data_IF_246038244339
#
_entry.id   IF_246038244339
#
_cell.length_a   1.000
_cell.length_b   1.000
_cell.length_c   1.000
_cell.angle_alpha   90.00
_cell.angle_beta   90.00
_cell.angle_gamma   90.00
#
_symmetry.space_group_name_H-M   'P 1'
#
loop_
_entity.id
_entity.type
_entity.pdbx_description
1 polymer ?
#
# COMPACT_ATOMS: atom_id res chain seq x y z
N UNK A 1 -12.90 -39.26 -23.68
CA UNK A 1 -11.88 -39.30 -24.07
C UNK A 1 -11.14 -37.92 -22.97
N UNK A 2 -10.02 -39.34 -21.97
CA UNK A 2 -9.62 -38.39 -20.80
C UNK A 2 -8.19 -37.56 -21.40
N UNK A 3 -7.83 -36.61 -20.94
CA UNK A 3 -6.94 -35.29 -21.77
C UNK A 3 -5.35 -36.65 -21.75
N UNK A 4 -5.53 -37.22 -20.83
CA UNK A 4 -4.25 -38.11 -20.77
C UNK A 4 -4.06 -39.12 -21.79
N UNK A 5 -4.81 -39.08 -22.82
CA UNK A 5 -5.13 -39.83 -23.91
C UNK A 5 -4.67 -39.06 -25.54
N UNK A 6 -4.66 -37.85 -25.04
CA UNK A 6 -4.38 -36.84 -26.25
C UNK A 6 -3.08 -36.85 -26.57
N UNK A 7 -2.17 -36.88 -27.86
CA UNK A 7 -1.37 -36.39 -28.36
C UNK A 7 -1.22 -35.02 -29.17
N UNK A 8 -0.71 -34.25 -29.39
CA UNK A 8 -0.06 -33.18 -30.25
C UNK A 8 0.54 -33.69 -31.76
N UNK A 9 -0.41 -33.97 -32.90
CA UNK A 9 0.31 -34.29 -33.82
C UNK A 9 0.39 -33.53 -35.27
N UNK A 10 1.48 -33.73 -36.11
CA UNK A 10 1.66 -32.53 -36.69
C UNK A 10 0.93 -33.19 -38.28
N UNK A 11 0.19 -31.98 -38.96
CA UNK A 11 -0.28 -32.25 -40.20
C UNK A 11 0.02 -32.91 -41.31
N UNK A 12 1.60 -32.47 -41.53
CA UNK A 12 2.63 -31.96 -42.18
C UNK A 12 3.55 -32.70 -41.13
N UNK A 13 4.29 -33.74 -41.75
CA UNK A 13 5.55 -33.99 -40.58
C UNK A 13 6.55 -33.47 -41.05
N UNK A 14 7.19 -32.83 -39.36
CA UNK A 14 8.39 -32.12 -39.82
C UNK A 14 9.32 -32.80 -41.02
N UNK A 15 9.57 -34.25 -40.27
CA UNK A 15 10.46 -34.84 -41.25
C UNK A 15 10.35 -34.84 -43.06
N UNK A 16 9.29 -34.19 -43.15
CA UNK A 16 9.30 -34.37 -45.11
C UNK A 16 9.01 -32.83 -45.28
N UNK A 17 9.86 -31.70 -45.55
CA UNK A 17 9.78 -30.71 -45.81
C UNK A 17 9.63 -30.39 -47.50
N UNK A 18 9.71 -31.76 -48.23
CA UNK A 18 9.36 -31.64 -49.57
C UNK A 18 7.82 -31.93 -50.12
N UNK A 19 7.06 -32.23 -49.07
CA UNK A 19 5.95 -32.07 -49.39
C UNK A 19 5.19 -30.87 -48.70
N UNK A 20 5.68 -29.87 -47.73
CA UNK A 20 5.36 -28.63 -47.51
C UNK A 20 5.70 -27.61 -48.97
N UNK A 21 7.01 -27.72 -49.80
CA UNK A 21 7.06 -27.22 -50.49
C UNK A 21 6.32 -27.69 -52.05
N UNK A 22 5.67 -28.75 -51.80
CA UNK A 22 5.10 -29.53 -53.09
C UNK A 22 3.60 -28.67 -52.85
N UNK A 23 2.89 -28.36 -51.24
CA UNK A 23 1.59 -28.30 -51.16
C UNK A 23 1.69 -26.66 -51.38
N UNK A 24 2.91 -25.87 -50.82
CA UNK A 24 2.92 -24.17 -51.59
C UNK A 24 3.08 -24.16 -53.15
N UNK A 25 3.39 -24.97 -53.74
CA UNK A 25 3.49 -24.83 -55.29
C UNK A 25 2.05 -24.96 -55.52
N UNK A 26 1.38 -25.90 -55.04
CA UNK A 26 0.35 -26.12 -55.38
C UNK A 26 -0.77 -25.02 -54.98
N UNK A 27 -0.69 -24.25 -54.52
CA UNK A 27 -1.01 -23.25 -53.29
C UNK A 27 -2.02 -23.79 -52.64
N UNK A 28 -2.15 -24.92 -51.69
CA UNK A 28 -2.80 -25.42 -51.04
C UNK A 28 -2.30 -24.72 -49.38
N UNK A 29 -1.30 -24.21 -49.58
CA UNK A 29 -0.98 -23.62 -47.54
C UNK A 29 -0.74 -22.40 -48.35
N UNK A 30 -0.12 -21.29 -47.60
CA UNK A 30 -0.25 -19.83 -47.70
C UNK A 30 1.75 -19.66 -47.96
N UNK A 31 2.00 -19.20 -48.53
CA UNK A 31 3.28 -18.69 -48.31
C UNK A 31 4.25 -18.87 -47.69
N UNK A 32 3.80 -17.95 -46.29
CA UNK A 32 4.24 -17.75 -45.14
C UNK A 32 3.75 -19.26 -43.94
N UNK A 33 3.41 -20.46 -44.51
CA UNK A 33 3.11 -21.52 -43.55
C UNK A 33 4.16 -22.11 -42.61
N UNK A 34 3.84 -21.99 -41.37
CA UNK A 34 5.04 -22.28 -40.55
C UNK A 34 4.63 -23.66 -40.32
N UNK A 35 5.51 -25.01 -40.50
CA UNK A 35 5.78 -26.12 -40.31
C UNK A 35 5.46 -26.31 -38.49
N UNK A 36 6.00 -25.35 -37.61
CA UNK A 36 5.87 -25.61 -36.53
C UNK A 36 4.12 -24.61 -35.86
N UNK A 37 3.74 -24.36 -36.63
CA UNK A 37 2.90 -23.24 -36.22
C UNK A 37 1.64 -23.97 -35.86
N UNK A 38 0.73 -23.43 -35.08
CA UNK A 38 -0.56 -24.08 -34.82
C UNK A 38 -1.67 -24.66 -35.87
N UNK A 39 -1.61 -24.17 -37.41
CA UNK A 39 -1.92 -24.08 -38.19
C UNK A 39 -2.07 -25.41 -38.70
N UNK A 40 -0.56 -26.23 -38.04
CA UNK A 40 -0.38 -27.56 -38.34
C UNK A 40 -0.40 -28.56 -37.80
N UNK A 41 -0.85 -28.53 -35.69
CA UNK A 41 -0.92 -29.07 -35.34
C UNK A 41 -2.73 -29.23 -34.63
N UNK A 42 -3.05 -30.99 -34.40
CA UNK A 42 -4.47 -31.20 -34.22
C UNK A 42 -3.81 -32.13 -32.85
N UNK A 43 -5.23 -32.21 -32.12
CA UNK A 43 -5.18 -33.24 -31.19
C UNK A 43 -5.54 -34.38 -31.86
N UNK A 44 -4.51 -35.60 -31.48
CA UNK A 44 -4.62 -37.13 -31.58
C UNK A 44 -4.55 -38.00 -30.95
N UNK A 45 -4.82 -39.33 -30.75
CA UNK A 45 -4.93 -40.36 -29.69
C UNK A 45 -3.47 -41.09 -30.02
N UNK A 46 -3.29 -41.72 -29.26
CA UNK A 46 -1.98 -42.12 -28.81
C UNK A 46 -1.44 -43.39 -29.82
N UNK A 47 -2.37 -44.02 -30.21
CA UNK A 47 -2.73 -45.22 -30.87
C UNK A 47 -2.91 -45.21 -32.31
N UNK A 48 -3.54 -44.14 -32.23
CA UNK A 48 -3.47 -43.64 -34.11
C UNK A 48 -2.71 -42.59 -34.50
N UNK A 49 -2.06 -41.67 -33.42
CA UNK A 49 -0.34 -41.48 -34.32
C UNK A 49 0.62 -42.09 -34.24
N UNK A 50 0.54 -42.76 -33.16
CA UNK A 50 1.55 -43.58 -33.58
C UNK A 50 1.48 -45.04 -34.75
N UNK A 51 0.05 -45.01 -35.39
CA UNK A 51 -0.34 -46.12 -36.47
C UNK A 51 0.07 -44.90 -37.89
N UNK A 52 0.01 -43.88 -37.40
CA UNK A 52 0.32 -42.85 -38.61
C UNK A 52 1.26 -42.94 -39.18
N UNK A 53 2.30 -42.94 -37.93
CA UNK A 53 3.79 -42.51 -38.48
C UNK A 53 4.32 -41.44 -39.76
N UNK A 54 5.05 -41.90 -40.36
CA UNK A 54 5.09 -41.02 -41.26
C UNK A 54 4.53 -41.13 -42.68
N UNK A 55 3.35 -41.83 -42.62
CA UNK A 55 2.51 -42.32 -43.98
C UNK A 55 1.45 -41.03 -44.15
N UNK A 56 1.60 -40.85 -45.65
CA UNK A 56 0.99 -39.72 -46.29
C UNK A 56 -0.54 -39.98 -46.30
N UNK A 57 -1.27 -38.67 -45.49
CA UNK A 57 -2.45 -38.83 -45.96
C UNK A 57 -2.74 -38.13 -47.37
N UNK A 58 -3.96 -38.83 -47.99
CA UNK A 58 -4.35 -38.55 -49.02
C UNK A 58 -4.24 -36.69 -49.35
N UNK A 59 -4.05 -36.46 -50.45
CA UNK A 59 -4.57 -34.34 -50.65
C UNK A 59 -5.51 -34.25 -49.99
N UNK A 60 -7.26 -34.77 -50.64
CA UNK A 60 -8.24 -34.02 -49.68
C UNK A 60 -8.43 -34.16 -47.97
N UNK A 61 -7.52 -35.12 -47.42
CA UNK A 61 -8.14 -34.96 -46.13
C UNK A 61 -6.82 -34.38 -45.60
N UNK A 62 -5.59 -34.09 -46.32
CA UNK A 62 -4.61 -33.18 -45.53
C UNK A 62 -5.30 -31.75 -45.62
N UNK A 63 -5.41 -31.67 -46.84
CA UNK A 63 -6.25 -30.27 -46.82
C UNK A 63 -7.41 -30.15 -46.06
N UNK A 64 -8.35 -31.00 -45.66
CA UNK A 64 -9.37 -30.83 -44.36
C UNK A 64 -8.91 -30.57 -43.01
N UNK A 65 -7.87 -31.24 -42.96
CA UNK A 65 -7.09 -31.39 -41.38
C UNK A 65 -6.42 -30.04 -41.14
N UNK A 66 -5.39 -29.08 -42.69
CA UNK A 66 -4.96 -28.24 -42.02
C UNK A 66 -6.03 -26.72 -41.89
N UNK A 67 -7.34 -27.12 -42.62
CA UNK A 67 -7.82 -25.84 -42.41
C UNK A 67 -9.06 -25.50 -41.12
N UNK A 68 -9.27 -27.17 -40.84
CA UNK A 68 -9.49 -27.54 -39.30
C UNK A 68 -8.66 -27.03 -38.17
N UNK A 69 -7.02 -26.82 -38.28
CA UNK A 69 -5.99 -26.49 -37.61
C UNK A 69 -5.86 -24.94 -37.96
N UNK A 70 -5.93 -24.35 -38.41
CA UNK A 70 -6.07 -23.29 -38.85
C UNK A 70 -7.16 -22.35 -38.77
N UNK A 71 -8.28 -22.95 -38.50
CA UNK A 71 -9.94 -21.99 -37.70
C UNK A 71 -9.28 -21.88 -36.29
N UNK A 72 -8.71 -22.96 -35.80
CA UNK A 72 -8.57 -23.16 -34.17
C UNK A 72 -7.24 -22.22 -33.87
N UNK A 73 -6.64 -21.78 -34.84
CA UNK A 73 -4.97 -21.03 -34.34
C UNK A 73 -5.50 -20.08 -33.65
N UNK A 74 -6.11 -19.05 -33.86
CA UNK A 74 -7.07 -17.58 -33.51
C UNK A 74 -6.79 -17.99 -32.02
N UNK A 75 -7.75 -18.74 -31.72
CA UNK A 75 -8.44 -19.11 -30.32
C UNK A 75 -7.42 -19.95 -29.62
N UNK A 76 -6.58 -20.69 -29.62
CA UNK A 76 -5.39 -21.41 -29.16
C UNK A 76 -4.38 -20.31 -28.70
N UNK A 77 -3.97 -19.61 -29.57
CA UNK A 77 -2.81 -17.85 -29.66
C UNK A 77 -3.84 -17.26 -28.57
N UNK A 78 -5.10 -17.30 -28.67
CA UNK A 78 -5.35 -16.33 -27.53
C UNK A 78 -5.66 -16.65 -26.18
N UNK A 79 -5.88 -17.94 -25.93
CA UNK A 79 -5.75 -18.92 -24.55
C UNK A 79 -4.22 -18.87 -24.44
N UNK A 80 -3.55 -19.18 -25.26
CA UNK A 80 -1.92 -19.12 -25.14
C UNK A 80 -1.23 -18.04 -24.24
N UNK A 81 -1.43 -17.03 -25.05
CA UNK A 81 -0.96 -15.38 -24.61
C UNK A 81 -1.77 -15.31 -22.83
N UNK A 82 -2.88 -15.56 -22.76
CA UNK A 82 -4.19 -15.28 -21.49
C UNK A 82 -3.30 -16.41 -20.45
N UNK A 83 -2.87 -17.11 -20.82
CA UNK A 83 -1.47 -18.27 -19.65
C UNK A 83 -0.57 -17.87 -19.50
N UNK A 84 0.40 -17.53 -20.69
CA UNK A 84 1.76 -16.80 -20.57
C UNK A 84 1.75 -15.53 -19.48
N UNK A 85 0.42 -14.47 -19.73
CA UNK A 85 0.14 -13.67 -18.85
C UNK A 85 0.01 -14.29 -17.71
N UNK A 86 -1.19 -15.17 -17.39
CA UNK A 86 -1.47 -15.69 -15.75
C UNK A 86 -0.49 -16.00 -15.03
N UNK A 87 0.78 -16.83 -16.20
CA UNK A 87 2.45 -17.48 -15.26
C UNK A 87 2.91 -16.02 -15.01
N UNK A 88 2.80 -15.05 -15.84
CA UNK A 88 3.88 -14.25 -14.92
C UNK A 88 2.93 -13.34 -13.96
N UNK A 89 1.86 -13.05 -14.07
CA UNK A 89 1.10 -12.58 -13.14
C UNK A 89 1.06 -13.49 -11.82
N UNK A 90 1.31 -14.80 -12.26
CA UNK A 90 1.69 -15.13 -10.52
C UNK A 90 3.08 -15.58 -10.07
N UNK A 91 4.20 -15.20 -11.35
CA UNK A 91 5.48 -15.22 -10.59
C UNK A 91 5.84 -14.13 -9.91
N UNK A 92 5.16 -12.95 -10.09
CA UNK A 92 5.16 -11.86 -9.79
C UNK A 92 4.53 -11.87 -8.23
N UNK A 93 2.82 -12.25 -8.18
CA UNK A 93 2.21 -12.77 -7.03
C UNK A 93 3.33 -13.05 -5.91
N UNK A 94 4.18 -14.48 -7.11
CA UNK A 94 5.11 -14.88 -6.14
C UNK A 94 6.33 -14.66 -5.53
N UNK A 95 6.57 -13.69 -6.32
CA UNK A 95 7.81 -12.65 -5.39
C UNK A 95 7.35 -12.48 -4.69
N UNK A 96 5.86 -11.25 -4.95
CA UNK A 96 5.21 -10.79 -3.88
C UNK A 96 5.43 -10.49 -2.51
N UNK A 97 4.50 -12.22 -2.54
CA UNK A 97 4.00 -13.38 -1.54
C UNK A 97 5.67 -13.52 -1.00
N UNK A 98 6.65 -13.93 -1.13
CA UNK A 98 8.08 -14.05 -1.40
C UNK A 98 8.74 -13.41 -0.07
N UNK A 99 8.61 -11.77 -0.48
CA UNK A 99 8.75 -10.77 -0.01
C UNK A 99 8.08 -10.09 1.20
N UNK A 100 6.61 -10.70 0.96
CA UNK A 100 5.86 -10.77 2.03
C UNK A 100 6.10 -11.39 3.06
N UNK A 101 6.57 -12.46 2.93
CA UNK A 101 6.87 -13.39 3.60
C UNK A 101 8.66 -13.06 4.44
N UNK A 102 9.05 -12.64 3.88
CA UNK A 102 10.47 -12.25 4.48
C UNK A 102 10.11 -11.37 5.65
N UNK A 103 9.43 -9.78 4.83
CA UNK A 103 9.31 -8.60 5.85
C UNK A 103 8.14 -8.90 6.61
N UNK A 104 7.70 -9.92 7.11
CA UNK A 104 6.61 -10.00 8.16
C UNK A 104 5.18 -9.07 7.50
N UNK A 105 5.22 -8.84 6.51
CA UNK A 105 3.97 -8.01 6.09
C UNK A 105 3.16 -8.38 4.58
N UNK A 106 1.85 -7.87 4.73
CA UNK A 106 0.98 -8.87 3.67
C UNK A 106 1.42 -8.45 2.34
N UNK A 107 0.67 -9.21 1.32
CA UNK A 107 1.27 -8.81 0.11
C UNK A 107 0.28 -7.80 -0.14
N UNK A 108 -0.87 -7.37 0.34
CA UNK A 108 -1.42 -6.20 -0.01
C UNK A 108 -0.68 -4.72 0.25
N UNK A 109 0.13 -4.75 1.44
CA UNK A 109 0.91 -3.96 2.17
C UNK A 109 2.45 -3.91 1.04
N UNK A 110 2.99 -4.74 0.51
CA UNK A 110 3.62 -4.88 -0.76
C UNK A 110 3.44 -4.41 -1.59
N UNK A 111 2.42 -4.58 -2.25
CA UNK A 111 1.75 -3.62 -3.74
C UNK A 111 1.31 -1.97 -3.42
N UNK A 112 0.88 -2.09 -2.00
CA UNK A 112 1.11 -0.65 -1.78
C UNK A 112 2.11 0.51 -1.77
N UNK A 113 3.52 -0.92 -1.37
CA UNK A 113 4.64 0.56 -1.37
C UNK A 113 5.31 0.65 -2.72
N UNK A 114 4.93 -0.53 -4.05
CA UNK A 114 5.26 -0.76 -5.02
C UNK A 114 4.41 0.54 -6.18
N UNK A 115 2.86 0.94 -5.58
CA UNK A 115 1.84 1.62 -6.32
C UNK A 115 2.60 3.10 -6.30
N UNK A 116 2.66 3.34 -4.64
CA UNK A 116 3.16 4.87 -4.27
C UNK A 116 4.47 5.14 -5.76
N UNK A 117 5.45 3.83 -5.65
CA UNK A 117 6.70 4.13 -6.59
C UNK A 117 6.20 4.18 -8.35
N UNK A 118 5.32 4.25 -8.49
CA UNK A 118 4.92 3.52 -9.91
C UNK A 118 3.63 4.86 -10.29
N UNK A 119 2.71 5.16 -9.37
CA UNK A 119 2.22 6.43 -9.55
C UNK A 119 1.57 7.22 -8.83
N UNK A 120 2.53 7.35 -7.69
CA UNK A 120 1.79 8.01 -6.46
C UNK A 120 1.11 8.25 -5.60
N UNK A 121 0.75 7.34 -5.67
CA UNK A 121 -0.84 6.60 -5.24
C UNK A 121 -0.12 6.17 -3.42
N UNK A 122 -0.86 6.33 -2.61
CA UNK A 122 -0.70 6.04 -1.32
C UNK A 122 -1.80 5.12 -0.50
N UNK A 123 -1.27 4.40 0.00
CA UNK A 123 -3.03 3.50 0.29
C UNK A 123 -2.77 3.74 1.66
N UNK A 124 -4.15 4.58 2.56
CA UNK A 124 -4.68 5.67 3.42
C UNK A 124 -4.76 4.61 4.57
N UNK A 125 -3.71 4.30 5.61
CA UNK A 125 -4.47 3.70 7.04
C UNK A 125 -5.33 4.29 7.46
N UNK A 126 -5.65 5.16 7.43
CA UNK A 126 -7.17 6.14 7.94
C UNK A 126 -7.62 6.87 6.60
N UNK A 127 -8.93 6.24 6.81
CA UNK A 127 -10.36 6.97 5.65
C UNK A 127 -10.41 8.80 5.87
N UNK A 128 -9.85 9.44 5.54
CA UNK A 128 -9.93 11.12 6.02
C UNK A 128 -11.61 11.61 5.98
N UNK A 129 -12.01 11.91 6.98
CA UNK A 129 -13.28 12.23 7.70
C UNK A 129 -13.84 13.67 7.08
N UNK A 130 -13.70 13.43 5.34
CA UNK A 130 -14.17 14.41 4.56
C UNK A 130 -15.78 13.93 3.82
N UNK A 131 -16.60 15.46 3.68
CA UNK A 131 -17.95 15.11 2.91
C UNK A 131 -18.14 14.30 2.03
N UNK A 132 -18.60 13.26 1.60
CA UNK A 132 -18.80 12.39 0.15
C UNK A 132 -17.53 11.70 -0.16
N UNK A 133 -16.41 11.07 0.47
CA UNK A 133 -15.42 10.80 0.31
C UNK A 133 -15.20 9.37 1.19
N UNK A 134 -15.03 8.21 0.72
CA UNK A 134 -13.97 7.01 0.97
C UNK A 134 -13.35 6.40 0.40
N UNK A 135 -12.15 7.06 0.27
CA UNK A 135 -10.88 6.97 -0.24
C UNK A 135 -9.92 6.06 0.40
N UNK A 136 -9.88 5.24 0.07
CA UNK A 136 -8.75 3.87 1.12
C UNK A 136 -7.36 3.86 0.12
N UNK A 137 -7.55 4.65 -0.75
CA UNK A 137 -6.02 5.20 -1.70
C UNK A 137 -6.21 6.83 -2.23
N UNK A 138 -5.04 7.15 -2.25
CA UNK A 138 -4.90 8.87 -2.51
C UNK A 138 -3.49 8.99 -3.45
N UNK A 139 -3.43 9.72 -4.56
CA UNK A 139 -2.47 10.59 -4.92
C UNK A 139 -2.43 11.89 -4.73
N UNK A 140 -1.26 12.90 -4.84
CA UNK A 140 -1.45 14.61 -4.58
C UNK A 140 -2.02 15.18 -5.16
N UNK A 141 -2.49 14.91 -6.47
CA UNK A 141 -3.66 15.34 -7.21
C UNK A 141 -4.91 15.36 -6.57
N UNK A 142 -5.61 14.22 -6.23
CA UNK A 142 -6.84 13.86 -5.34
C UNK A 142 -6.97 14.37 -4.07
N UNK A 143 -5.48 14.10 -3.37
CA UNK A 143 -5.07 15.05 -1.85
C UNK A 143 -5.33 16.26 -2.45
N UNK A 144 -5.12 17.28 -3.00
CA UNK A 144 -4.67 18.67 -3.47
C UNK A 144 -6.68 18.53 -3.47
N UNK A 145 -7.44 18.27 -4.31
CA UNK A 145 -8.54 18.00 -4.13
C UNK A 145 -9.34 18.41 -2.81
N UNK A 146 -9.42 17.32 -2.25
CA UNK A 146 -9.97 16.58 -1.20
C UNK A 146 -9.56 17.67 0.11
N UNK A 147 -8.37 18.40 -0.09
CA UNK A 147 -8.56 19.99 1.11
C UNK A 147 -8.84 21.14 1.21
N UNK A 148 -10.01 20.97 0.03
CA UNK A 148 -11.08 22.21 -0.38
C UNK A 148 -12.53 21.51 0.02
N UNK A 149 -12.53 20.13 0.16
CA UNK A 149 -14.00 19.63 0.66
C UNK A 149 -14.26 20.02 2.22
N UNK A 150 -15.24 20.31 2.63
CA UNK A 150 -15.66 20.43 3.88
C UNK A 150 -15.55 18.93 4.50
N UNK A 151 -15.17 19.52 6.15
CA UNK A 151 -15.19 18.48 6.85
C UNK A 151 -16.05 17.91 7.49
N UNK A 152 -16.08 16.15 7.27
CA UNK A 152 -17.41 15.48 8.23
C UNK A 152 -16.71 14.70 9.50
N UNK A 153 -16.08 15.15 10.04
CA UNK A 153 -15.08 14.76 10.70
C UNK A 153 -15.94 14.10 12.56
N UNK A 154 -15.83 13.60 13.08
CA UNK A 154 -16.32 12.75 14.02
C UNK A 154 -17.11 12.09 13.52
N UNK A 155 -17.66 10.79 12.81
CA UNK A 155 -18.18 10.45 11.61
C UNK A 155 -19.38 11.28 10.77
N UNK A 156 -19.00 12.42 10.94
CA UNK A 156 -19.60 13.19 9.90
C UNK A 156 -20.66 14.24 10.83
N UNK A 157 -20.11 14.64 12.16
CA UNK A 157 -21.57 14.99 13.14
C UNK A 157 -20.49 16.07 13.12
N UNK A 158 -19.06 16.70 12.82
CA UNK A 158 -18.71 17.64 13.50
C UNK A 158 -18.19 18.42 11.82
N UNK A 159 -18.74 19.36 11.02
CA UNK A 159 -18.08 20.49 9.86
C UNK A 159 -17.61 21.06 10.27
N UNK A 160 -17.57 21.60 11.01
CA UNK A 160 -16.63 23.30 11.30
C UNK A 160 -15.88 22.65 12.76
N UNK A 161 -14.66 23.60 12.42
CA UNK A 161 -13.70 23.97 13.12
C UNK A 161 -13.29 25.26 14.16
N UNK A 162 -13.35 25.76 15.10
CA UNK A 162 -13.18 26.96 15.58
C UNK A 162 -11.62 27.16 16.29
N UNK A 163 -11.20 28.17 15.74
CA UNK A 163 -10.04 28.12 16.55
C UNK A 163 -9.63 29.84 17.06
N UNK A 164 -9.23 30.21 17.72
CA UNK A 164 -8.65 31.87 18.85
C UNK A 164 -7.26 32.24 18.60
N UNK A 165 -7.20 33.31 18.46
CA UNK A 165 -5.60 34.25 18.57
C UNK A 165 -5.33 34.31 19.65
N UNK A 166 -4.91 34.85 20.32
CA UNK A 166 -4.05 35.76 21.36
C UNK A 166 -5.05 36.80 21.66
N UNK A 167 -5.31 37.70 21.09
CA UNK A 167 -6.42 38.68 21.14
C UNK A 167 -7.82 38.11 21.52
N UNK A 168 -7.75 36.87 21.52
CA UNK A 168 -9.47 36.60 21.79
C UNK A 168 -10.11 36.39 20.32
N UNK A 169 -9.81 36.61 19.41
CA UNK A 169 -10.65 36.79 17.66
C UNK A 169 -10.83 35.08 17.50
N UNK A 170 -11.46 34.73 16.94
CA UNK A 170 -12.16 33.58 16.42
C UNK A 170 -12.47 33.24 14.77
N UNK A 171 -12.06 32.49 14.56
CA UNK A 171 -11.88 32.17 13.21
C UNK A 171 -12.73 30.47 12.89
N UNK A 172 -13.65 30.16 12.15
CA UNK A 172 -14.17 28.89 11.59
C UNK A 172 -13.90 28.73 10.45
N UNK A 173 -13.23 27.23 10.64
CA UNK A 173 -12.85 26.48 9.59
C UNK A 173 -13.65 25.53 8.68
N UNK A 174 -13.74 25.07 7.88
CA UNK A 174 -14.93 24.03 7.32
C UNK A 174 -13.84 23.45 6.36
N UNK A 175 -12.99 23.26 6.02
CA UNK A 175 -11.86 22.76 5.02
C UNK A 175 -10.14 22.67 5.66
N UNK A 176 -9.88 21.70 5.14
CA UNK A 176 -8.18 21.44 5.35
C UNK A 176 -7.44 22.78 5.36
N UNK A 177 -7.66 23.43 4.07
CA UNK A 177 -6.58 24.51 3.92
C UNK A 177 -7.39 25.65 4.43
N UNK A 178 -8.62 25.98 4.80
CA UNK A 178 -8.99 27.24 5.84
C UNK A 178 -8.16 26.94 7.23
N UNK A 179 -8.22 25.18 7.80
CA UNK A 179 -7.99 25.00 8.80
C UNK A 179 -6.38 25.45 9.17
N UNK A 180 -5.51 24.71 7.79
CA UNK A 180 -3.91 24.72 7.81
C UNK A 180 -3.52 26.61 8.03
N UNK A 181 -4.31 27.29 6.81
CA UNK A 181 -4.33 29.00 7.28
C UNK A 181 -4.44 29.90 8.27
N UNK A 182 -5.26 29.43 9.10
CA UNK A 182 -6.04 29.82 10.36
C UNK A 182 -4.60 29.54 11.33
N UNK A 183 -3.91 28.02 11.49
CA UNK A 183 -2.58 27.86 12.00
C UNK A 183 -1.62 28.53 11.65
N UNK A 184 -1.46 28.67 10.43
CA UNK A 184 -0.29 29.42 10.34
C UNK A 184 -0.53 30.99 10.53
N UNK A 185 -1.30 31.47 10.58
CA UNK A 185 -1.48 32.80 11.51
C UNK A 185 -1.68 32.77 13.13
N UNK A 186 -1.33 31.80 13.52
CA UNK A 186 -1.62 31.62 15.08
C UNK A 186 -2.43 31.44 15.76
N UNK A 187 -3.67 31.08 15.24
CA UNK A 187 -4.68 30.42 15.80
C UNK A 187 -4.99 29.25 16.59
N UNK A 188 -5.41 28.97 17.33
CA UNK A 188 -5.33 27.74 18.28
C UNK A 188 -6.92 27.53 18.82
N UNK A 189 -6.93 26.32 19.26
CA UNK A 189 -7.84 25.71 19.83
C UNK A 189 -7.64 26.28 21.28
N UNK A 190 -9.28 26.93 22.24
CA UNK A 190 -9.09 27.34 23.42
C UNK A 190 -9.16 26.19 24.57
N UNK A 191 -10.29 25.82 24.15
CA UNK A 191 -11.24 24.80 25.24
C UNK A 191 -11.03 23.05 24.83
N UNK A 192 -11.37 22.65 26.07
CA UNK A 192 -11.16 21.25 25.54
C UNK A 192 -12.01 20.09 24.88
N UNK A 193 -12.82 20.49 24.29
CA UNK A 193 -13.97 20.81 23.42
C UNK A 193 -13.05 21.08 21.63
N UNK A 194 -12.92 22.21 21.90
CA UNK A 194 -12.15 22.79 21.10
C UNK A 194 -10.81 21.92 19.95
N UNK A 195 -9.88 21.36 21.32
CA UNK A 195 -8.90 20.78 20.93
C UNK A 195 -9.52 19.75 20.78
N UNK A 196 -9.95 18.94 21.21
CA UNK A 196 -10.20 17.44 20.46
C UNK A 196 -11.12 17.46 18.98
N UNK A 197 -11.59 18.53 18.80
CA UNK A 197 -12.29 18.82 17.41
C UNK A 197 -10.80 19.15 16.68
N UNK A 198 -10.40 20.06 16.84
CA UNK A 198 -8.88 20.29 15.94
C UNK A 198 -7.69 19.11 16.12
N UNK A 199 -8.03 18.45 17.07
CA UNK A 199 -7.17 16.57 16.64
C UNK A 199 -8.03 15.84 15.49
N UNK A 200 -8.86 15.87 16.04
CA UNK A 200 -9.59 15.22 14.81
C UNK A 200 -9.12 16.30 13.05
N UNK A 201 -9.55 17.39 13.01
CA UNK A 201 -9.17 18.19 11.68
C UNK A 201 -7.86 17.99 11.79
N UNK A 202 -6.82 18.31 12.18
CA UNK A 202 -5.60 17.81 12.10
C UNK A 202 -4.97 16.39 11.42
N UNK A 203 -5.34 15.36 12.28
CA UNK A 203 -5.11 13.74 11.68
C UNK A 203 -5.63 14.16 9.98
N UNK A 204 -6.78 14.51 9.45
CA UNK A 204 -7.44 14.16 8.28
C UNK A 204 -6.89 15.18 7.58
N UNK A 205 -6.06 16.39 8.20
CA UNK A 205 -5.60 17.59 7.56
C UNK A 205 -3.72 17.44 6.74
N UNK A 206 -3.11 16.81 8.09
CA UNK A 206 -1.67 16.42 8.00
C UNK A 206 -1.74 15.02 7.32
N UNK A 207 -2.62 14.19 7.20
CA UNK A 207 -2.79 13.29 6.73
C UNK A 207 -2.61 13.23 5.10
N UNK A 208 -3.10 14.31 4.63
CA UNK A 208 -4.02 15.01 2.87
C UNK A 208 -2.72 15.45 2.43
N UNK A 209 -2.07 16.51 3.84
CA UNK A 209 -0.97 17.23 3.44
C UNK A 209 0.33 16.41 3.12
N UNK A 210 0.68 15.08 3.70
CA UNK A 210 1.22 14.76 3.24
C UNK A 210 1.41 13.92 2.65
N UNK A 211 0.10 13.10 1.56
CA UNK A 211 0.38 12.74 0.58
C UNK A 211 0.41 13.72 -0.43
N UNK A 212 -0.06 14.66 -0.28
CA UNK A 212 0.08 16.15 -1.19
C UNK A 212 1.87 16.40 -1.81
N UNK A 213 2.55 16.48 -0.31
CA UNK A 213 3.53 17.24 -0.70
C UNK A 213 4.22 16.43 -0.53
N UNK A 214 4.75 14.94 0.02
CA UNK A 214 5.45 14.20 -0.20
C UNK A 214 5.84 13.33 -1.55
N UNK A 215 6.89 12.84 -1.27
CA UNK A 215 7.72 12.03 -2.29
C UNK A 215 7.77 10.78 -1.96
N UNK A 216 8.28 9.32 -3.00
CA UNK A 216 8.87 8.22 -2.68
C UNK A 216 9.88 8.06 -2.33
N UNK A 217 10.16 7.69 -0.76
CA UNK A 217 11.26 7.71 -0.37
C UNK A 217 12.29 6.50 -1.14
N UNK A 218 13.33 6.77 -1.86
CA UNK A 218 14.52 5.90 -2.47
C UNK A 218 15.05 4.92 -1.28
N UNK A 219 15.24 5.46 -0.28
CA UNK A 219 16.04 4.72 0.85
C UNK A 219 15.15 4.13 1.95
N UNK A 220 15.47 2.98 2.32
CA UNK A 220 14.51 3.26 3.53
C UNK A 220 15.22 2.01 4.63
N UNK A 221 15.28 2.13 5.49
CA UNK A 221 16.37 1.65 6.77
C UNK A 221 14.30 0.45 7.82
N UNK A 222 13.02 1.13 7.20
CA UNK A 222 12.18 0.67 7.56
C UNK A 222 11.25 -0.32 6.75
N UNK A 223 11.92 -0.40 5.72
CA UNK A 223 11.46 -1.31 4.72
C UNK A 223 12.14 -2.97 4.72
N UNK A 224 13.53 -3.30 5.30
CA UNK A 224 13.87 -4.42 5.25
C UNK A 224 14.71 -4.83 7.09
N UNK A 225 14.29 -5.39 7.58
CA UNK A 225 12.57 -6.16 8.22
C UNK A 225 11.45 -4.43 8.11
N UNK A 226 10.62 -4.49 7.79
CA UNK A 226 9.05 -3.82 7.90
C UNK A 226 9.14 -3.43 9.46
N UNK A 227 9.43 -2.03 9.90
CA UNK A 227 9.59 -1.62 11.25
C UNK A 227 7.58 -1.70 11.38
N UNK A 228 7.09 -1.67 12.28
CA UNK A 228 5.79 -1.56 12.62
C UNK A 228 5.71 -1.20 14.38
N UNK A 229 4.51 -0.57 14.41
CA UNK A 229 4.72 0.20 15.68
C UNK A 229 4.53 -0.93 17.00
N UNK A 230 4.08 -2.27 16.55
CA UNK A 230 4.46 -3.32 17.56
C UNK A 230 5.94 -3.66 18.18
N UNK A 231 6.98 -3.19 17.20
CA UNK A 231 8.44 -3.23 17.71
C UNK A 231 8.75 -2.34 17.81
N UNK A 232 8.56 -2.70 19.33
CA UNK A 232 8.20 -1.22 20.65
C UNK A 232 10.00 -0.63 20.84
N UNK A 233 11.09 -1.94 20.97
CA UNK A 233 12.48 -1.74 20.75
C UNK A 233 13.17 -1.03 19.38
N UNK A 234 12.60 -0.15 18.66
CA UNK A 234 13.07 0.46 17.44
C UNK A 234 12.29 1.62 17.79
N UNK A 235 11.17 2.25 18.63
CA UNK A 235 10.49 3.28 18.80
C UNK A 235 11.18 4.32 20.10
N UNK A 236 11.55 5.12 19.88
CA UNK A 236 12.35 5.92 21.14
C UNK A 236 11.47 6.03 22.28
N UNK A 237 11.95 6.11 23.53
CA UNK A 237 10.87 6.21 24.86
C UNK A 237 9.61 7.32 24.72
N UNK A 238 10.07 8.60 24.23
CA UNK A 238 9.91 9.99 24.19
C UNK A 238 7.98 9.44 23.87
N UNK A 239 8.11 9.13 22.88
CA UNK A 239 6.42 8.51 22.26
C UNK A 239 5.38 8.14 23.29
N UNK A 240 5.65 7.71 24.27
CA UNK A 240 5.10 7.27 25.48
C UNK A 240 5.20 8.18 26.66
N UNK A 241 6.70 8.59 27.22
CA UNK A 241 6.97 9.24 27.94
C UNK A 241 6.14 10.60 28.04
N UNK A 242 5.73 11.22 27.00
CA UNK A 242 5.39 12.88 27.07
C UNK A 242 3.68 12.50 27.47
N UNK A 243 3.13 11.56 28.38
CA UNK A 243 2.02 11.70 28.76
C UNK A 243 2.30 11.35 30.37
N UNK A 244 3.48 11.98 30.62
CA UNK A 244 3.74 11.57 32.12
C UNK A 244 3.65 12.99 32.78
N UNK A 245 3.31 13.37 34.01
CA UNK A 245 2.98 13.99 34.64
C UNK A 245 4.15 14.25 36.10
N UNK A 246 3.52 12.78 36.94
CA UNK A 246 4.68 12.67 38.05
C UNK A 246 5.91 13.25 37.60
N UNK A 247 6.53 13.72 38.92
CA UNK A 247 7.96 13.88 38.66
C UNK A 247 8.55 12.61 38.93
N UNK A 248 8.20 12.05 39.66
CA UNK A 248 8.78 10.39 40.30
C UNK A 248 8.80 9.67 38.87
N UNK A 249 7.62 9.68 38.25
CA UNK A 249 7.85 8.30 36.68
C UNK A 249 8.20 9.14 35.91
N UNK A 250 8.48 10.82 35.80
CA UNK A 250 9.46 11.30 34.72
C UNK A 250 11.22 10.95 34.91
N UNK A 251 11.19 11.29 36.73
CA UNK A 251 12.58 10.81 36.59
C UNK A 251 12.43 9.11 36.52
N UNK A 252 12.05 8.44 36.83
CA UNK A 252 12.15 6.72 36.54
C UNK A 252 12.03 6.65 34.98
N UNK A 253 11.67 7.27 34.21
CA UNK A 253 11.86 7.08 32.59
C UNK A 253 13.17 7.71 32.51
N UNK A 254 13.42 8.65 32.99
CA UNK A 254 15.12 9.05 32.27
C UNK A 254 15.97 8.07 32.12
N UNK A 255 17.24 8.01 31.15
CA UNK A 255 17.75 7.04 30.53
C UNK A 255 16.63 6.00 29.91
N UNK A 256 15.41 5.24 29.99
CA UNK A 256 14.75 4.18 29.00
C UNK A 256 14.94 4.96 27.79
N UNK A 257 15.41 4.06 26.94
CA UNK A 257 15.78 4.63 25.70
C UNK A 257 14.47 3.96 24.61
N UNK A 258 13.87 3.17 24.60
CA UNK A 258 12.86 2.34 23.89
C UNK A 258 11.17 2.58 24.60
N UNK A 259 10.71 2.32 23.75
CA UNK A 259 8.97 2.06 24.65
C UNK A 259 8.84 0.56 25.12
N UNK A 260 9.87 -0.12 24.88
CA UNK A 260 9.77 -1.14 24.96
C UNK A 260 10.47 -1.64 26.08
N UNK A 261 11.48 -0.56 26.99
CA UNK A 261 12.02 0.06 28.05
C UNK A 261 10.88 0.36 29.07
N UNK A 262 9.99 1.52 28.29
CA UNK A 262 9.12 1.96 29.37
C UNK A 262 7.89 1.00 29.50
N UNK A 263 7.81 0.13 28.94
CA UNK A 263 6.74 -1.15 29.51
C UNK A 263 7.00 -2.23 30.01
N UNK A 264 8.38 -2.38 30.35
CA UNK A 264 9.41 -3.03 30.87
C UNK A 264 9.44 -2.96 32.25
N UNK A 265 9.69 -0.98 32.63
CA UNK A 265 9.91 -0.50 33.97
C UNK A 265 8.17 -0.84 34.75
N UNK A 266 7.52 -0.85 33.88
CA UNK A 266 5.85 -0.65 34.38
C UNK A 266 5.47 0.93 34.55
N UNK A 267 6.01 1.58 33.72
CA UNK A 267 5.61 2.68 33.63
C UNK A 267 4.16 3.03 33.07
N UNK A 268 3.85 2.16 31.93
CA UNK A 268 2.78 2.13 31.05
C UNK A 268 2.53 0.39 30.62
N UNK A 269 1.34 0.58 30.72
CA UNK A 269 1.10 -1.07 29.83
C UNK A 269 0.28 -0.93 28.45
N UNK A 270 -0.15 -1.93 27.42
CA UNK A 270 -0.26 -1.89 26.35
C UNK A 270 -1.77 -2.51 26.37
N UNK A 271 -2.81 -1.50 26.14
CA UNK A 271 -4.11 -1.45 26.41
C UNK A 271 -4.62 -2.74 24.70
N UNK A 272 -4.27 -2.09 23.78
CA UNK A 272 -4.66 -2.80 22.59
C UNK A 272 -3.38 -2.53 21.73
N UNK A 273 -3.24 -3.20 20.54
CA UNK A 273 -2.69 -3.68 19.86
C UNK A 273 -2.96 -4.03 18.55
N UNK A 274 -2.69 -3.02 17.37
CA UNK A 274 -3.07 -3.52 16.13
C UNK A 274 -1.75 -3.32 14.95
N UNK A 275 -2.05 -3.84 13.77
CA UNK A 275 -1.04 -3.36 12.77
C UNK A 275 -0.56 -1.94 12.73
N UNK A 276 -1.63 -0.90 13.19
CA UNK A 276 -1.62 0.16 12.44
C UNK A 276 -1.92 1.07 13.67
N UNK A 277 -2.46 0.59 14.90
CA UNK A 277 -2.77 1.73 15.91
C UNK A 277 -2.36 0.75 17.35
N UNK A 278 -1.62 1.50 18.42
CA UNK A 278 -1.68 1.24 19.68
C UNK A 278 -1.84 2.04 20.76
N UNK A 279 -2.48 1.62 21.07
CA UNK A 279 -2.89 2.12 22.57
C UNK A 279 -2.06 2.09 23.82
N UNK A 280 -1.71 2.88 24.94
CA UNK A 280 -1.08 2.42 26.09
C UNK A 280 -1.55 3.05 27.40
N UNK A 281 -1.65 2.49 28.46
CA UNK A 281 -2.68 3.41 29.48
C UNK A 281 -0.80 3.57 29.93
N UNK A 282 -1.33 4.57 30.33
CA UNK A 282 -0.20 5.61 31.45
C UNK A 282 -0.27 5.14 33.13
N UNK A 283 0.20 5.09 33.57
CA UNK A 283 -0.52 4.52 35.01
C UNK A 283 -0.36 5.88 36.17
N UNK A 284 0.32 6.82 35.78
CA UNK A 284 0.07 8.43 36.37
C UNK A 284 0.54 9.77 35.04
N UNK A 285 -0.44 8.98 33.97
CA UNK A 285 -0.78 10.40 33.39
C UNK A 285 -1.63 10.44 32.31
N UNK A 286 -0.98 10.56 30.85
CA UNK A 286 -2.25 10.78 29.94
C UNK A 286 -1.80 9.71 29.11
N UNK A 287 -2.87 8.56 28.87
CA UNK A 287 -3.61 7.64 27.50
C UNK A 287 -2.78 7.83 26.57
N UNK A 288 -1.57 6.96 25.99
CA UNK A 288 -1.30 7.25 24.64
C UNK A 288 -1.77 6.47 23.28
N UNK A 289 -2.26 7.32 22.11
CA UNK A 289 -2.70 6.65 21.66
C UNK A 289 -1.70 7.06 19.68
N UNK A 290 -1.15 5.96 19.22
CA UNK A 290 -0.39 5.87 18.76
C UNK A 290 -0.91 5.59 17.29
N UNK A 291 -1.06 6.22 16.16
CA UNK A 291 -1.56 5.51 14.97
C UNK A 291 -0.78 5.88 13.64
N UNK A 292 -0.27 4.67 12.36
CA UNK A 292 0.29 5.27 11.70
C UNK A 292 -0.53 5.52 10.46
N UNK A 293 0.18 6.85 9.88
CA UNK A 293 -1.22 7.39 8.66
C UNK A 293 -0.84 6.83 7.81
N UNK A 294 0.60 6.45 7.34
CA UNK A 294 1.50 6.73 5.84
C UNK A 294 2.43 6.76 6.11
N UNK A 295 3.46 5.61 5.07
CA UNK A 295 5.14 6.20 5.05
C UNK A 295 5.62 6.80 3.76
N UNK A 296 6.21 7.37 3.55
CA UNK A 296 6.87 8.16 2.87
C UNK A 296 8.05 9.10 2.88
N UNK A 297 8.54 9.76 2.05
CA UNK A 297 9.58 10.62 2.53
C UNK A 297 8.94 12.36 2.50
N UNK A 298 9.10 12.38 3.68
CA UNK A 298 8.25 13.36 4.62
C UNK A 298 8.75 14.81 4.52
N UNK A 299 10.05 15.12 4.86
CA UNK A 299 11.04 15.78 4.81
C UNK A 299 12.11 16.08 3.37
N UNK A 300 11.51 15.23 2.46
CA UNK A 300 12.90 15.53 1.16
C UNK A 300 13.77 14.90 1.34
N UNK A 301 14.55 14.75 2.27
CA UNK A 301 15.89 13.76 2.51
C UNK A 301 15.89 12.85 1.37
N UNK A 302 15.14 12.01 0.89
CA UNK A 302 14.67 11.04 0.12
C UNK A 302 14.98 9.37 1.08
N UNK A 303 14.93 9.82 2.30
CA UNK A 303 14.55 9.06 3.38
C UNK A 303 13.18 8.26 3.94
N UNK A 304 13.04 7.27 4.30
CA UNK A 304 11.52 6.70 4.68
C UNK A 304 11.62 7.32 5.89
N UNK A 305 10.07 8.22 5.81
CA UNK A 305 10.07 8.36 7.62
C UNK A 305 7.90 7.38 7.64
N UNK A 306 7.64 7.08 9.00
CA UNK A 306 6.25 7.11 9.24
C UNK A 306 5.37 8.43 9.69
N UNK A 307 4.83 8.84 9.03
CA UNK A 307 3.70 9.85 9.79
C UNK A 307 2.37 8.87 10.53
N UNK A 308 2.55 9.68 11.91
CA UNK A 308 2.00 8.94 13.14
C UNK A 308 1.45 9.84 13.88
N UNK A 309 -0.10 9.78 13.72
CA UNK A 309 -1.08 10.38 14.26
C UNK A 309 -0.97 10.09 16.35
N UNK A 310 -0.45 11.33 16.73
CA UNK A 310 -0.12 10.68 18.36
C UNK A 310 -1.29 11.77 19.34
N UNK A 311 -1.49 11.36 19.85
CA UNK A 311 -2.77 11.15 20.83
C UNK A 311 -2.61 10.97 22.07
N UNK A 312 -2.72 12.21 22.97
CA UNK A 312 -2.89 11.72 24.31
C UNK A 312 -4.35 12.01 24.92
N UNK A 313 -4.84 11.24 25.86
CA UNK A 313 -6.06 11.42 26.63
C UNK A 313 -6.08 11.12 28.22
N UNK A 314 -7.20 11.83 28.33
CA UNK A 314 -7.32 11.62 29.85
C UNK A 314 -9.04 10.67 30.36
N UNK A 315 -8.79 10.33 29.73
CA UNK A 315 -10.65 9.71 29.57
C UNK A 315 -10.67 8.35 30.70
N UNK A 316 -9.86 7.88 31.10
CA UNK A 316 -9.58 6.70 31.75
C UNK A 316 -9.69 7.21 33.12
N UNK A 317 -8.99 8.31 33.34
CA UNK A 317 -9.15 8.87 34.66
C UNK A 317 -10.68 9.76 34.78
N UNK A 318 -11.30 9.70 34.05
CA UNK A 318 -12.59 10.21 33.77
C UNK A 318 -12.49 11.74 33.23
N UNK A 319 -11.58 12.21 32.66
CA UNK A 319 -11.15 13.55 32.17
C UNK A 319 -11.78 13.67 30.85
N UNK A 320 -12.44 14.72 30.38
CA UNK A 320 -12.45 14.94 29.09
C UNK A 320 -11.22 15.72 27.77
N UNK A 321 -10.17 15.36 28.52
CA UNK A 321 -9.22 16.49 27.91
C UNK A 321 -8.77 15.32 26.68
N UNK A 322 -8.34 15.70 25.75
CA UNK A 322 -7.68 14.70 24.37
C UNK A 322 -7.64 15.68 23.53
N UNK A 323 -5.54 15.82 23.12
CA UNK A 323 -5.13 16.63 22.49
C UNK A 323 -4.29 15.17 21.11
N UNK A 324 -4.16 15.35 20.16
CA UNK A 324 -3.40 15.30 19.23
C UNK A 324 -3.05 15.67 17.91
N UNK A 325 -1.79 15.09 17.31
CA UNK A 325 -1.31 15.94 16.20
C UNK A 325 -0.67 14.95 15.46
N UNK A 326 -0.34 15.19 13.97
CA UNK A 326 0.33 14.44 13.30
C UNK A 326 1.86 15.20 14.10
N UNK A 327 2.69 14.03 13.64
CA UNK A 327 4.10 14.38 13.81
C UNK A 327 4.81 12.85 13.15
N UNK A 328 6.23 13.10 12.73
CA UNK A 328 6.58 12.48 11.65
C UNK A 328 7.53 11.90 12.69
N UNK A 329 7.98 10.25 12.37
CA UNK A 329 8.70 9.06 13.09
C UNK A 329 10.20 9.04 12.03
N UNK A 330 10.91 9.72 12.46
CA UNK A 330 12.50 10.01 11.69
C UNK A 330 13.39 9.07 12.59
N UNK A 331 14.52 8.17 11.87
CA UNK A 331 15.51 7.09 12.56
C UNK A 331 16.75 8.44 12.43
N UNK A 332 17.24 8.48 13.61
CA UNK A 332 18.31 9.55 14.64
C UNK A 332 19.66 8.51 14.65
N UNK A 333 20.52 9.09 14.74
CA UNK A 333 21.87 8.17 15.04
C UNK A 333 22.11 7.41 15.72
N UNK A 334 21.07 6.96 16.63
CA UNK A 334 20.77 5.80 18.00
C UNK A 334 20.08 4.56 17.45
N UNK A 335 19.72 4.90 15.73
CA UNK A 335 19.29 3.80 15.52
C UNK A 335 17.67 3.88 15.66
N UNK A 336 16.76 5.01 16.43
CA UNK A 336 15.56 4.70 16.61
C UNK A 336 15.01 5.69 16.26
N UNK A 337 13.50 5.53 16.12
CA UNK A 337 12.67 6.42 15.62
C UNK A 337 12.02 7.17 16.57
N UNK A 338 12.43 8.37 16.35
CA UNK A 338 12.08 9.77 17.35
C UNK A 338 11.27 10.86 16.70
N UNK A 339 10.17 11.06 17.80
CA UNK A 339 9.18 12.46 17.34
C UNK A 339 9.91 13.59 16.44
N UNK A 340 9.55 13.79 15.43
CA UNK A 340 9.81 14.95 14.43
C UNK A 340 8.56 15.78 13.99
N UNK A 341 8.72 17.33 14.71
CA UNK A 341 7.90 17.92 14.12
C UNK A 341 7.35 17.91 12.67
N UNK A 342 6.21 17.89 12.62
CA UNK A 342 5.45 17.66 11.19
C UNK A 342 4.07 18.78 11.14
N UNK A 343 4.56 19.70 9.71
CA UNK A 343 5.25 19.14 8.86
C UNK A 343 6.77 20.03 8.78
N UNK A 344 8.00 19.75 8.63
CA UNK A 344 9.13 20.12 8.75
C UNK A 344 9.14 21.67 8.77
N UNK A 345 9.60 22.18 9.52
CA UNK A 345 10.06 23.74 8.58
C UNK A 345 10.64 24.00 7.83
N UNK A 346 9.98 24.80 6.76
CA UNK A 346 10.54 24.94 5.73
C UNK A 346 12.04 25.70 5.60
N UNK A 347 12.93 24.76 5.29
CA UNK A 347 14.58 25.11 5.27
C UNK A 347 14.44 26.40 3.92
N UNK A 348 14.82 28.06 4.19
CA UNK A 348 14.76 28.69 3.27
C UNK A 348 15.91 28.87 2.42
#
# INVERSE_FOLDING_TARGET
>A
MTWTQLHVDHVIPITKPELLEALKAKRLVPADFDINGFENLLPSISFQNQGKSAKQMGEPALVYYLELARQKKSEIVKRLAARLKSNDEIKSYLALKAASEKNDVSPEEMVSVFAHQFDGTVTLRITPEIEGTQSATANSSVAATLMDKPFALGRGTVSEVILHSSNGDSVTCRTSNEFIRAQELGYFAQTQTEMKIASMANETTEALRAIRDSSFAEESALREPIVKLKHFDRWSAEWVTEGLFEPEDVEGAMGLLTVADVVNAGICEVESLGDHEVRFIVHNGLDVMMRESMRADLDGDRWEEILVFHYLSAARAGGSFGHGQAVMAKIEDDGLLHMKVYPPSKTT
#
